data_IF_081311166400
#
_entry.id   IF_081311166400
#
_cell.length_a   1.000
_cell.length_b   1.000
_cell.length_c   1.000
_cell.angle_alpha   90.00
_cell.angle_beta   90.00
_cell.angle_gamma   90.00
#
_symmetry.space_group_name_H-M   'P 1'
#
loop_
_entity.id
_entity.type
_entity.pdbx_description
1 polymer ?
#
# COMPACT_ATOMS: atom_id res chain seq x y z
N UNK A 1 -12.75 7.52 -13.07
CA UNK A 1 -13.00 6.06 -13.01
C UNK A 1 -11.70 5.98 -12.37
N UNK A 2 -11.22 4.99 -11.34
CA UNK A 2 -9.74 4.69 -10.68
C UNK A 2 -9.68 2.99 -11.31
N UNK A 3 -8.73 2.79 -11.97
CA UNK A 3 -8.67 1.55 -12.78
C UNK A 3 -6.83 0.69 -11.95
N UNK A 4 -6.95 -0.35 -11.75
CA UNK A 4 -6.17 -1.00 -11.53
C UNK A 4 -5.09 -1.31 -12.51
N UNK A 5 -3.83 -1.35 -12.43
CA UNK A 5 -2.56 -1.75 -13.04
C UNK A 5 -2.41 -3.57 -13.36
N UNK A 6 -2.99 -3.78 -11.99
CA UNK A 6 -3.41 -5.25 -11.91
C UNK A 6 -4.04 -5.88 -12.79
N UNK A 7 -3.48 -7.11 -13.69
CA UNK A 7 -4.36 -8.18 -14.36
C UNK A 7 -4.81 -9.49 -13.61
N UNK A 8 -3.98 -9.80 -12.62
CA UNK A 8 -3.95 -10.67 -11.51
C UNK A 8 -4.06 -9.99 -10.22
N UNK A 9 -4.48 -10.25 -9.58
CA UNK A 9 -4.65 -10.40 -7.65
C UNK A 9 -4.23 -11.28 -7.24
N UNK A 10 -2.97 -11.61 -6.66
CA UNK A 10 -2.56 -12.49 -5.43
C UNK A 10 -3.35 -12.46 -4.06
N UNK A 11 -2.75 -11.54 -3.78
CA UNK A 11 -3.59 -11.24 -2.35
C UNK A 11 -4.32 -9.89 -2.31
N UNK A 12 -5.53 -9.90 -1.54
CA UNK A 12 -6.13 -8.32 -0.74
C UNK A 12 -6.44 -8.35 0.31
N UNK A 13 -5.99 -7.26 0.94
CA UNK A 13 -6.62 -6.77 2.44
C UNK A 13 -7.05 -5.46 2.63
N UNK A 14 -7.48 -5.17 3.80
CA UNK A 14 -7.69 -3.95 4.37
C UNK A 14 -6.04 -2.90 4.88
N UNK A 15 -6.46 -1.88 5.25
CA UNK A 15 -5.57 -1.78 5.76
C UNK A 15 -5.83 0.23 5.78
N UNK A 16 -4.38 1.21 6.35
CA UNK A 16 -4.88 1.91 6.26
C UNK A 16 -3.30 2.78 5.56
N UNK A 17 -3.62 4.04 4.72
CA UNK A 17 -2.22 4.36 4.16
C UNK A 17 -2.60 6.02 4.71
N UNK A 18 -1.12 6.61 5.14
CA UNK A 18 -1.19 7.52 6.25
C UNK A 18 -0.63 8.55 5.05
N UNK A 19 -0.68 8.60 3.71
CA UNK A 19 -0.65 9.57 2.58
C UNK A 19 -1.69 10.80 3.59
N UNK A 20 -1.41 11.93 3.71
CA UNK A 20 -1.73 13.39 4.30
C UNK A 20 -2.18 13.35 4.77
N UNK A 21 -2.97 14.23 5.35
CA UNK A 21 -3.69 14.51 7.00
C UNK A 21 -4.60 13.29 7.14
N UNK A 22 -4.98 12.88 8.46
CA UNK A 22 -6.23 12.15 8.72
C UNK A 22 -5.45 10.41 8.68
N UNK A 23 -4.85 10.35 7.58
CA UNK A 23 -4.66 8.48 7.15
C UNK A 23 -6.06 8.43 6.47
N UNK A 24 -6.22 7.20 5.48
CA UNK A 24 -7.05 6.91 4.38
C UNK A 24 -7.08 5.26 5.02
N UNK A 25 -8.68 4.50 5.26
CA UNK A 25 -8.71 3.43 5.37
C UNK A 25 -9.06 3.00 3.89
N UNK A 26 -8.54 2.27 3.43
CA UNK A 26 -9.00 1.31 2.15
C UNK A 26 -8.41 -0.56 2.37
N UNK A 27 -8.68 -0.44 0.96
CA UNK A 27 -8.16 -1.96 0.75
C UNK A 27 -6.54 -1.83 -0.32
N UNK A 28 -5.49 -2.95 0.36
CA UNK A 28 -4.56 -3.25 -0.42
C UNK A 28 -4.80 -4.26 -1.43
N UNK A 29 -4.61 -4.18 -3.03
CA UNK A 29 -4.37 -5.17 -3.59
C UNK A 29 -3.13 -5.23 -4.03
N UNK A 30 -2.46 -6.80 -3.84
CA UNK A 30 -0.87 -6.86 -4.60
C UNK A 30 -1.64 -7.79 -5.39
N UNK A 31 -0.92 -7.33 -7.07
CA UNK A 31 -1.53 -8.02 -8.13
C UNK A 31 0.56 -8.46 -8.57
N UNK A 32 0.03 -8.75 -10.04
CA UNK A 32 1.05 -9.14 -11.14
C UNK A 32 2.10 -8.17 -11.26
N UNK A 33 1.62 -7.00 -11.07
CA UNK A 33 2.14 -5.28 -11.73
C UNK A 33 2.64 -4.26 -10.40
N UNK A 34 1.73 -4.66 -9.43
CA UNK A 34 1.98 -2.88 -9.05
C UNK A 34 1.09 -3.61 -7.19
N UNK A 35 1.98 -3.21 -5.94
CA UNK A 35 1.09 -3.08 -4.99
C UNK A 35 0.27 -1.47 -5.25
N UNK A 36 -1.32 -1.89 -4.62
CA UNK A 36 -1.67 -1.00 -5.16
C UNK A 36 -3.32 -0.76 -3.73
N UNK A 37 -3.59 0.51 -3.32
CA UNK A 37 -4.25 0.80 -2.36
C UNK A 37 -4.88 2.04 -2.95
N UNK A 38 -6.41 1.48 -2.71
CA UNK A 38 -7.79 2.46 -2.86
C UNK A 38 -8.48 2.81 -1.69
N UNK A 39 -8.37 3.78 -1.37
CA UNK A 39 -9.26 4.34 -0.09
C UNK A 39 -10.87 4.08 -0.65
N UNK A 40 -11.34 3.58 0.61
CA UNK A 40 -13.06 3.58 0.95
C UNK A 40 -14.02 4.18 0.39
N UNK A 41 -13.21 5.43 1.48
CA UNK A 41 -14.21 6.99 1.24
C UNK A 41 -14.27 7.23 -0.49
N UNK A 42 -13.26 7.48 -1.16
CA UNK A 42 -13.26 7.70 -2.36
C UNK A 42 -12.06 7.29 -3.09
N UNK A 43 -12.64 6.17 -4.21
CA UNK A 43 -11.93 4.60 -4.87
C UNK A 43 -10.90 5.69 -6.26
N UNK A 44 -11.36 6.94 -6.46
CA UNK A 44 -10.12 8.04 -7.12
C UNK A 44 -9.03 8.61 -6.27
N UNK A 45 -9.17 7.90 -4.80
CA UNK A 45 -7.76 8.35 -4.06
C UNK A 45 -7.21 7.07 -3.93
N UNK A 46 -6.43 6.53 -4.96
CA UNK A 46 -5.83 5.70 -5.15
C UNK A 46 -4.35 5.77 -5.09
N UNK A 47 -3.65 4.66 -4.33
CA UNK A 47 -2.27 4.61 -4.69
C UNK A 47 -1.64 3.34 -5.36
N UNK A 48 -1.20 3.58 -6.82
CA UNK A 48 -0.69 2.57 -7.26
C UNK A 48 1.45 3.20 -7.72
N UNK A 49 1.42 1.79 -6.96
CA UNK A 49 3.47 1.39 -6.87
C UNK A 49 3.68 0.44 -7.52
N UNK A 50 3.95 0.62 -8.85
CA UNK A 50 4.11 -0.37 -9.66
C UNK A 50 5.98 -1.06 -9.27
N UNK A 51 5.91 -2.47 -9.66
CA UNK A 51 6.69 -3.40 -8.50
C UNK A 51 8.33 -2.79 -8.59
N UNK A 52 8.68 -2.49 -10.19
CA UNK A 52 9.81 -1.77 -10.80
C UNK A 52 10.32 -0.88 -10.28
N UNK A 53 9.46 0.34 -9.06
CA UNK A 53 9.52 1.34 -8.81
C UNK A 53 10.21 1.38 -7.32
N UNK A 54 10.10 0.45 -6.80
CA UNK A 54 9.98 -0.39 -5.47
C UNK A 54 11.39 -0.66 -5.25
N UNK A 55 12.40 0.06 -4.38
CA UNK A 55 13.34 -0.26 -3.58
C UNK A 55 13.25 -1.01 -2.97
N UNK A 56 12.53 -0.97 -1.72
CA UNK A 56 13.18 -1.51 -0.58
C UNK A 56 11.39 -1.33 0.16
N UNK A 57 10.80 -2.30 1.18
CA UNK A 57 9.71 -2.51 2.13
C UNK A 57 10.46 -2.65 3.15
N UNK A 58 10.06 -1.55 4.67
CA UNK A 58 10.88 -1.98 5.73
C UNK A 58 9.37 -2.18 6.50
N UNK A 59 9.36 -3.04 7.84
CA UNK A 59 8.70 -2.75 8.87
C UNK A 59 9.14 -2.69 9.93
N UNK A 60 8.81 -2.11 10.81
CA UNK A 60 8.78 -2.13 11.89
C UNK A 60 8.70 -3.46 13.06
N UNK A 61 10.24 -3.98 13.73
CA UNK A 61 9.88 -5.01 14.28
C UNK A 61 9.93 -4.82 16.15
N UNK A 62 9.46 -4.85 16.73
CA UNK A 62 9.60 -4.73 18.40
C UNK A 62 9.60 -6.80 19.13
N UNK A 63 11.10 -6.94 19.28
CA UNK A 63 11.18 -8.51 19.88
C UNK A 63 10.81 -9.59 19.13
N UNK A 64 9.74 -10.03 19.22
CA UNK A 64 9.65 -11.53 18.43
C UNK A 64 8.62 -11.26 17.40
N UNK A 65 7.89 -9.66 17.69
CA UNK A 65 6.69 -9.59 16.51
C UNK A 65 7.20 -8.18 15.54
N UNK A 66 6.32 -8.65 14.31
CA UNK A 66 6.24 -7.89 13.23
C UNK A 66 4.89 -6.60 13.50
N UNK A 67 5.24 -5.54 13.39
CA UNK A 67 4.38 -4.62 13.46
C UNK A 67 3.61 -4.40 12.07
N UNK A 68 2.29 -3.87 12.05
CA UNK A 68 1.73 -3.80 10.82
C UNK A 68 2.14 -2.45 10.11
N UNK A 69 2.92 -1.76 10.58
CA UNK A 69 3.35 -0.60 9.99
C UNK A 69 4.46 -1.03 9.33
N UNK A 70 4.30 -0.67 7.91
CA UNK A 70 5.29 -0.44 6.79
C UNK A 70 5.22 0.34 5.88
N UNK A 71 6.78 0.82 5.63
CA UNK A 71 7.23 1.90 4.95
C UNK A 71 7.62 1.39 2.97
N UNK A 72 6.99 1.99 2.37
CA UNK A 72 7.25 1.38 0.92
C UNK A 72 8.57 2.38 0.36
N UNK A 73 9.44 1.83 0.33
CA UNK A 73 10.66 2.94 -0.70
C UNK A 73 10.92 2.61 -1.55
N UNK A 74 10.40 4.35 -2.52
CA UNK A 74 9.96 4.17 -3.81
C UNK A 74 11.35 5.16 -4.87
N UNK A 75 11.51 4.95 -5.53
CA UNK A 75 12.14 6.26 -6.71
C UNK A 75 11.31 7.77 -6.30
N UNK A 76 10.44 7.95 -6.25
CA UNK A 76 10.06 9.26 -5.82
C UNK A 76 9.72 9.52 -4.70
N UNK A 77 9.76 9.07 -3.40
CA UNK A 77 9.54 8.79 -2.13
C UNK A 77 9.00 7.74 -1.01
N UNK A 78 9.24 8.09 0.11
CA UNK A 78 8.20 6.65 1.01
C UNK A 78 6.87 6.84 1.17
N UNK A 79 6.27 5.79 1.07
CA UNK A 79 4.41 5.80 1.58
C UNK A 79 4.75 4.98 3.30
N UNK A 80 3.65 5.42 3.49
CA UNK A 80 3.76 4.52 4.90
C UNK A 80 2.34 4.15 4.91
N UNK A 81 2.14 3.00 5.52
CA UNK A 81 1.11 1.90 5.60
C UNK A 81 1.14 1.53 7.20
N UNK A 82 -0.27 0.38 7.35
CA UNK A 82 -0.35 -0.06 8.21
C UNK A 82 -1.39 -1.20 7.63
N UNK A 83 -0.97 -2.71 7.51
CA UNK A 83 -1.82 -3.75 7.52
C UNK A 83 -3.03 -3.90 8.61
N UNK A 84 -4.03 -4.50 8.33
CA UNK A 84 -5.43 -5.00 9.17
C UNK A 84 -4.67 -6.04 9.85
#
# INVERSE_FOLDING_TARGET
>A
MAQSQNTKIDFQTTGTSYLGIGGKVGKFLVGDKALEFYADANVEDYIQIPWDTIHQIGANVSGKRISRHFEVFTNKGKFLFASK
#
